data_IF_612000439643
#
_entry.id   IF_612000439643
#
_cell.length_a   1.000
_cell.length_b   1.000
_cell.length_c   1.000
_cell.angle_alpha   90.00
_cell.angle_beta   90.00
_cell.angle_gamma   90.00
#
_symmetry.space_group_name_H-M   'P 1'
#
loop_
_entity.id
_entity.type
_entity.pdbx_description
1 polymer ?
#
# COMPACT_ATOMS: atom_id res chain seq x y z
N UNK A 1 20.09 30.21 9.14
CA UNK A 1 19.57 29.14 8.12
C UNK A 1 20.30 27.66 8.28
N UNK A 2 19.73 26.74 8.28
CA UNK A 2 20.02 25.25 8.54
C UNK A 2 20.15 24.63 7.45
N UNK A 3 21.18 24.11 6.88
CA UNK A 3 21.56 23.14 5.96
C UNK A 3 21.74 22.07 6.30
N UNK A 4 21.15 21.02 5.26
CA UNK A 4 20.86 19.39 5.37
C UNK A 4 21.45 18.82 3.96
N UNK A 5 22.42 17.95 4.13
CA UNK A 5 22.67 17.27 2.60
C UNK A 5 22.53 16.12 3.00
N UNK A 6 21.56 15.05 2.15
CA UNK A 6 21.31 14.46 1.50
C UNK A 6 21.62 13.21 0.17
N UNK A 7 21.82 12.48 0.53
CA UNK A 7 22.58 11.33 -1.42
C UNK A 7 20.78 11.41 -2.00
N UNK A 8 19.64 11.15 -1.12
CA UNK A 8 18.28 10.66 -1.82
C UNK A 8 17.50 12.24 -0.89
N UNK A 9 16.53 12.55 -1.37
CA UNK A 9 15.62 13.52 -1.22
C UNK A 9 14.49 12.40 -1.98
N UNK A 10 13.43 12.36 -0.78
CA UNK A 10 11.60 11.74 -1.12
C UNK A 10 11.00 12.66 -0.87
N UNK A 11 10.37 12.80 -1.83
CA UNK A 11 8.94 14.56 -2.03
C UNK A 11 7.88 13.61 -1.43
N UNK A 12 7.14 13.47 -0.32
CA UNK A 12 5.61 12.97 0.28
C UNK A 12 6.11 11.49 1.03
N UNK A 13 5.54 11.23 1.67
CA UNK A 13 5.34 10.10 3.23
C UNK A 13 4.49 9.31 2.62
N UNK A 14 3.61 9.06 1.74
CA UNK A 14 2.61 8.29 1.62
C UNK A 14 3.29 6.44 1.36
N UNK A 15 2.37 5.81 1.12
CA UNK A 15 3.28 4.22 0.74
C UNK A 15 3.93 4.24 -0.58
N UNK A 16 3.90 4.86 -1.61
CA UNK A 16 4.94 5.03 -2.43
C UNK A 16 6.24 5.53 -1.85
N UNK A 17 6.42 6.61 -1.21
CA UNK A 17 7.26 7.44 -0.81
C UNK A 17 8.43 6.26 0.27
N UNK A 18 7.06 6.25 1.18
CA UNK A 18 7.99 5.43 2.26
C UNK A 18 8.89 4.04 1.77
N UNK A 19 7.98 3.25 0.70
CA UNK A 19 8.44 2.29 0.48
C UNK A 19 9.78 2.78 -0.68
N UNK A 20 9.73 3.45 -1.51
CA UNK A 20 11.31 4.18 -2.12
C UNK A 20 12.45 4.82 -0.43
N UNK A 21 11.62 5.45 0.53
CA UNK A 21 12.97 5.48 1.46
C UNK A 21 13.41 4.23 2.09
N UNK A 22 12.68 2.71 2.29
CA UNK A 22 13.01 1.83 2.95
C UNK A 22 14.31 1.11 1.82
N UNK A 23 14.23 1.38 0.51
CA UNK A 23 14.87 1.21 -0.52
C UNK A 23 16.47 2.05 -0.40
N UNK A 24 15.69 3.21 -1.03
CA UNK A 24 17.23 3.89 -1.38
C UNK A 24 17.89 4.07 0.28
N UNK A 25 17.18 3.90 1.36
CA UNK A 25 18.20 4.17 2.78
C UNK A 25 18.93 2.78 3.07
N UNK A 26 19.05 1.71 2.17
CA UNK A 26 20.00 0.76 2.38
C UNK A 26 20.98 1.11 1.84
N UNK A 27 21.64 2.26 1.01
CA UNK A 27 22.40 2.82 -0.02
C UNK A 27 22.87 4.07 -0.28
N UNK A 28 21.93 5.22 0.84
CA UNK A 28 22.31 5.85 0.18
C UNK A 28 21.65 6.87 1.59
N UNK A 29 22.18 7.72 2.05
CA UNK A 29 21.71 9.05 3.18
C UNK A 29 20.14 9.18 2.28
N UNK A 30 19.26 9.12 3.33
CA UNK A 30 17.97 9.77 2.57
C UNK A 30 17.43 10.53 3.20
N UNK A 31 16.79 10.99 2.81
CA UNK A 31 15.35 12.23 3.61
C UNK A 31 14.25 11.93 3.19
N UNK A 32 13.46 11.95 4.14
CA UNK A 32 11.69 12.09 3.44
C UNK A 32 11.53 13.32 3.58
N UNK A 33 10.97 14.16 2.83
CA UNK A 33 10.02 15.91 2.89
C UNK A 33 8.60 15.29 2.76
N UNK A 34 8.02 15.30 4.15
CA UNK A 34 6.87 15.56 4.12
C UNK A 34 5.45 16.54 4.76
N UNK A 35 4.39 16.77 4.34
CA UNK A 35 3.62 17.71 4.45
C UNK A 35 3.22 17.59 6.14
N UNK A 36 2.34 15.92 5.95
CA UNK A 36 1.85 15.62 7.25
C UNK A 36 3.12 14.19 7.35
N UNK A 37 2.56 14.13 9.11
CA UNK A 37 3.38 12.78 9.71
C UNK A 37 2.82 11.84 8.34
N UNK A 38 3.97 10.66 8.54
CA UNK A 38 3.62 9.32 7.31
C UNK A 38 2.06 8.40 7.69
N UNK A 39 1.41 8.32 9.23
CA UNK A 39 0.07 7.61 9.52
C UNK A 39 -0.50 8.57 9.13
N UNK A 40 -0.97 9.69 8.76
CA UNK A 40 -1.69 11.00 8.30
C UNK A 40 -1.93 10.65 6.77
N UNK A 41 -0.97 9.98 5.61
CA UNK A 41 -1.16 10.00 4.37
C UNK A 41 -2.35 9.17 4.16
N UNK A 42 -2.79 9.27 2.66
CA UNK A 42 -3.85 8.35 2.29
C UNK A 42 -4.05 7.25 2.50
N UNK A 43 -2.60 6.58 2.02
CA UNK A 43 -2.09 4.89 2.54
C UNK A 43 -2.25 4.90 3.75
N UNK A 44 -1.98 5.67 4.91
CA UNK A 44 -1.89 5.51 6.70
C UNK A 44 -3.77 5.34 7.05
N UNK A 45 -4.18 6.13 6.01
CA UNK A 45 -5.84 6.14 6.72
C UNK A 45 -6.52 5.49 5.70
N UNK A 46 -6.51 4.62 5.02
CA UNK A 46 -6.61 3.52 4.28
C UNK A 46 -7.41 2.54 4.88
N UNK A 47 -8.70 2.07 4.76
CA UNK A 47 -9.59 1.54 5.50
C UNK A 47 -9.95 -0.33 4.99
N UNK A 48 -9.69 0.03 3.74
CA UNK A 48 -10.62 -0.93 2.42
C UNK A 48 -9.76 -2.51 2.33
N UNK A 49 -8.41 -2.33 2.29
CA UNK A 49 -7.69 -3.39 2.32
C UNK A 49 -6.83 -3.25 0.77
N UNK A 50 -6.08 -4.53 0.68
CA UNK A 50 -5.06 -4.14 -0.83
C UNK A 50 -5.69 -5.46 -1.84
N UNK A 51 -5.65 -5.16 -3.29
CA UNK A 51 -6.20 -5.91 -4.21
C UNK A 51 -4.88 -7.09 -4.96
N UNK A 52 -5.14 -8.00 -4.54
CA UNK A 52 -3.86 -8.68 -5.54
C UNK A 52 -4.78 -10.01 -5.61
N UNK A 53 -4.41 -10.72 -6.50
CA UNK A 53 -5.01 -12.06 -7.09
C UNK A 53 -4.15 -13.19 -6.78
N UNK A 54 -4.23 -13.64 -5.02
CA UNK A 54 -3.12 -14.39 -4.30
C UNK A 54 -3.91 -15.70 -4.61
N UNK A 55 -5.35 -16.24 -5.11
CA UNK A 55 -6.10 -17.67 -5.27
C UNK A 55 -6.20 -18.32 -3.52
N UNK A 56 -6.56 -17.76 -2.87
CA UNK A 56 -6.31 -17.49 -1.51
C UNK A 56 -7.64 -18.58 -1.31
N UNK A 57 -8.52 -18.52 -1.09
CA UNK A 57 -9.88 -18.38 -1.10
C UNK A 57 -10.71 -19.05 -2.58
N UNK A 58 -10.17 -18.44 -3.84
CA UNK A 58 -11.13 -18.91 -4.89
C UNK A 58 -9.85 -19.06 -6.16
N UNK A 59 -9.70 -19.54 -7.33
CA UNK A 59 -9.47 -18.99 -8.36
C UNK A 59 -9.39 -17.90 -8.71
N UNK A 60 -7.95 -17.49 -8.84
CA UNK A 60 -7.80 -16.05 -9.11
C UNK A 60 -6.23 -15.93 -10.14
N UNK A 61 -6.11 -14.87 -11.16
CA UNK A 61 -5.03 -14.39 -11.75
C UNK A 61 -5.02 -13.18 -11.83
N UNK A 62 -3.27 -12.75 -11.90
CA UNK A 62 -3.28 -11.71 -12.56
C UNK A 62 -3.98 -11.13 -13.70
N UNK A 63 -4.16 -11.72 -14.35
CA UNK A 63 -4.32 -11.32 -15.99
C UNK A 63 -6.03 -10.75 -15.63
N UNK A 64 -6.76 -11.64 -14.97
CA UNK A 64 -8.59 -10.81 -14.68
C UNK A 64 -8.05 -9.66 -13.94
N UNK A 65 -7.01 -9.60 -12.72
CA UNK A 65 -7.40 -8.68 -12.02
C UNK A 65 -6.66 -7.05 -13.37
N UNK A 66 -5.95 -7.38 -13.43
CA UNK A 66 -5.38 -6.27 -14.88
C UNK A 66 -6.60 -5.70 -15.79
N UNK A 67 -7.43 -6.94 -16.42
CA UNK A 67 -8.43 -6.77 -16.83
C UNK A 67 -9.69 -5.86 -16.30
N UNK A 68 -9.52 -6.44 -14.94
CA UNK A 68 -10.96 -5.36 -14.26
C UNK A 68 -10.19 -3.83 -13.61
N UNK A 69 -8.93 -4.05 -13.70
CA UNK A 69 -8.13 -2.48 -13.86
C UNK A 69 -8.65 -1.43 -14.74
N UNK A 70 -8.33 -2.18 -15.86
CA UNK A 70 -7.92 -1.70 -17.23
C UNK A 70 -9.89 -1.09 -17.37
N UNK A 71 -10.58 -2.04 -16.99
CA UNK A 71 -11.85 -1.86 -17.83
C UNK A 71 -12.57 -0.52 -16.32
N UNK A 72 -12.10 -1.15 -15.14
CA UNK A 72 -12.60 0.11 -14.22
C UNK A 72 -12.18 1.08 -14.75
N UNK A 73 -10.65 1.49 -15.51
CA UNK A 73 -10.61 3.17 -15.38
C UNK A 73 -11.17 3.82 -17.01
N UNK A 74 -12.33 2.96 -17.72
CA UNK A 74 -12.63 3.36 -18.30
C UNK A 74 -11.97 2.89 -19.86
N UNK A 75 -10.85 2.48 -19.96
CA UNK A 75 -9.24 1.98 -21.07
C UNK A 75 -8.88 2.92 -21.47
N UNK A 76 -8.85 4.27 -20.17
CA UNK A 76 -8.22 5.51 -20.35
C UNK A 76 -6.70 4.99 -19.15
N UNK A 77 -6.75 4.06 -18.62
CA UNK A 77 -5.50 4.11 -17.96
C UNK A 77 -3.96 3.11 -18.96
N UNK A 78 -2.78 3.79 -18.46
CA UNK A 78 -2.04 2.94 -18.60
C UNK A 78 -1.74 1.74 -18.51
N UNK A 79 -2.19 0.59 -19.59
CA UNK A 79 -2.19 -0.56 -19.64
C UNK A 79 -1.06 -1.81 -18.97
N UNK A 80 0.21 -0.96 -19.56
CA UNK A 80 1.49 -1.69 -19.34
C UNK A 80 1.66 -1.29 -17.80
N UNK A 81 1.46 -0.14 -17.26
CA UNK A 81 1.45 0.13 -15.49
C UNK A 81 0.75 -0.79 -14.92
N UNK A 82 -1.06 -0.95 -15.26
CA UNK A 82 -1.74 -1.67 -14.28
C UNK A 82 -1.25 -3.21 -14.34
N UNK A 83 -0.64 -3.69 -16.12
CA UNK A 83 -0.31 -5.30 -15.72
C UNK A 83 1.02 -5.40 -14.59
N UNK A 84 1.96 -4.61 -14.75
CA UNK A 84 2.98 -4.69 -13.58
C UNK A 84 2.45 -4.72 -12.15
N UNK A 85 1.36 -3.23 -12.28
CA UNK A 85 1.12 -3.57 -10.51
C UNK A 85 0.28 -4.66 -10.52
N UNK A 86 -0.17 -5.05 -11.07
CA UNK A 86 -1.45 -6.35 -11.47
C UNK A 86 -0.77 -7.37 -10.63
N UNK A 87 0.38 -7.75 -11.51
CA UNK A 87 1.39 -8.73 -11.43
C UNK A 87 1.92 -8.88 -10.07
N UNK A 88 2.87 -8.00 -9.52
CA UNK A 88 3.85 -7.59 -8.49
C UNK A 88 2.78 -7.34 -7.33
N UNK A 89 1.52 -6.65 -7.40
CA UNK A 89 0.70 -7.25 -6.00
C UNK A 89 0.39 -8.86 -5.04
N UNK A 90 0.71 -9.89 -6.07
CA UNK A 90 0.76 -10.91 -5.81
C UNK A 90 2.15 -11.20 -4.62
N UNK A 91 3.00 -10.47 -5.24
CA UNK A 91 3.91 -10.50 -3.89
C UNK A 91 4.58 -9.54 -2.73
N UNK A 92 3.44 -8.11 -3.18
CA UNK A 92 3.42 -7.05 -2.25
C UNK A 92 3.06 -7.29 -1.35
N UNK A 93 1.94 -8.37 -1.42
CA UNK A 93 1.00 -8.29 -0.06
C UNK A 93 1.68 -9.47 0.91
N UNK A 94 2.25 -10.69 0.26
CA UNK A 94 3.37 -11.19 1.69
C UNK A 94 4.27 -10.62 1.76
N UNK A 95 5.21 -9.33 1.43
CA UNK A 95 6.32 -8.58 2.42
C UNK A 95 5.83 -7.42 2.53
N UNK A 96 4.47 -6.93 2.22
CA UNK A 96 4.17 -6.20 4.03
C UNK A 96 3.55 -6.92 5.43
N UNK A 97 3.25 -8.10 4.92
CA UNK A 97 2.79 -9.20 5.86
C UNK A 97 3.57 -9.43 7.13
N UNK A 98 5.05 -9.34 6.42
CA UNK A 98 7.04 -9.70 6.73
C UNK A 98 6.92 -8.40 7.05
N UNK A 99 6.78 -7.41 6.62
CA UNK A 99 6.86 -6.17 7.44
C UNK A 99 6.01 -5.61 8.80
N UNK A 100 5.13 -6.87 9.39
CA UNK A 100 4.00 -6.64 10.28
C UNK A 100 2.70 -6.01 10.09
N UNK A 101 2.34 -6.40 8.68
CA UNK A 101 0.78 -5.75 8.17
C UNK A 101 -0.07 -6.58 8.59
N UNK A 102 -0.80 -6.82 9.88
CA UNK A 102 -1.79 -7.67 10.05
C UNK A 102 -2.55 -8.30 9.02
N UNK A 103 -2.96 -9.18 8.40
CA UNK A 103 -4.01 -9.40 7.77
C UNK A 103 -4.81 -10.65 8.26
N UNK A 104 -6.10 -10.64 8.35
CA UNK A 104 -6.88 -11.53 8.46
C UNK A 104 -6.55 -13.14 7.94
N UNK A 105 -6.83 -14.19 8.64
CA UNK A 105 -6.69 -15.45 7.86
C UNK A 105 -8.02 -16.38 7.95
N UNK A 106 -7.86 -17.42 7.07
CA UNK A 106 -9.06 -18.66 6.65
C UNK A 106 -8.63 -19.43 7.81
N UNK A 107 -9.60 -20.71 8.24
CA UNK A 107 -9.59 -21.33 9.36
C UNK A 107 -8.13 -22.27 8.96
N UNK A 108 -7.61 -22.23 7.82
CA UNK A 108 -6.16 -22.59 6.72
C UNK A 108 -5.03 -21.81 7.16
N UNK A 109 -4.94 -20.89 7.82
CA UNK A 109 -4.23 -20.41 7.80
C UNK A 109 -3.53 -19.14 7.10
N UNK A 110 -4.24 -19.36 5.72
CA UNK A 110 -4.17 -18.27 4.76
C UNK A 110 -3.93 -16.78 4.65
N UNK A 111 -3.84 -15.76 3.83
CA UNK A 111 -4.42 -14.65 3.77
C UNK A 111 -5.53 -14.62 2.94
N UNK A 112 -7.16 -13.90 4.66
CA UNK A 112 -8.13 -13.87 4.01
C UNK A 112 -8.58 -12.76 3.05
N UNK A 113 -9.29 -13.69 1.88
CA UNK A 113 -9.74 -13.07 1.00
C UNK A 113 -11.53 -12.33 0.83
N UNK A 114 -11.80 -11.08 0.20
CA UNK A 114 -12.77 -11.16 0.40
C UNK A 114 -13.46 -10.55 -0.92
N UNK A 115 -14.62 -10.76 -1.74
CA UNK A 115 -15.30 -10.33 -2.70
C UNK A 115 -15.42 -8.69 -2.42
N UNK A 116 -15.12 -8.02 -3.48
CA UNK A 116 -15.28 -6.73 -3.73
C UNK A 116 -16.18 -5.86 -5.09
N UNK A 117 -17.00 -5.49 -5.05
CA UNK A 117 -17.51 -4.46 -6.17
C UNK A 117 -16.33 -4.55 -7.02
N UNK A 118 -16.82 -4.95 -8.88
CA UNK A 118 -15.92 -4.58 -9.86
C UNK A 118 -14.92 -5.60 -10.18
N UNK A 119 -14.79 -6.47 -9.11
CA UNK A 119 -14.06 -7.74 -9.41
C UNK A 119 -14.35 -8.88 -10.05
N UNK A 120 -13.93 -9.28 -10.87
CA UNK A 120 -14.34 -10.53 -12.14
C UNK A 120 -13.55 -11.45 -11.98
N UNK A 121 -14.09 -12.60 -12.26
CA UNK A 121 -12.99 -13.85 -12.54
C UNK A 121 -13.74 -13.84 -14.09
N UNK A 122 -13.27 -14.77 -15.20
CA UNK A 122 -13.08 -15.12 -16.42
C UNK A 122 -14.07 -14.24 -17.10
N UNK A 123 -13.62 -12.71 -16.98
CA UNK A 123 -14.22 -12.12 -17.55
C UNK A 123 -15.70 -11.54 -17.29
N UNK A 124 -16.46 -12.17 -16.11
CA UNK A 124 -17.58 -11.49 -15.61
C UNK A 124 -18.42 -12.07 -14.28
N UNK A 125 -17.49 -12.99 -13.82
CA UNK A 125 -17.93 -13.61 -12.63
C UNK A 125 -17.86 -13.17 -11.73
N UNK A 126 -18.71 -12.68 -10.32
CA UNK A 126 -17.70 -11.61 -9.07
C UNK A 126 -16.79 -12.87 -8.56
N UNK A 127 -15.63 -12.25 -8.08
CA UNK A 127 -14.10 -13.00 -7.83
C UNK A 127 -13.71 -12.38 -6.25
N UNK A 128 -13.18 -13.28 -5.45
CA UNK A 128 -12.84 -12.49 -4.33
C UNK A 128 -10.77 -12.33 -4.03
N UNK A 129 -10.73 -11.18 -4.35
CA UNK A 129 -9.40 -10.90 -4.93
C UNK A 129 -9.21 -9.30 -3.54
N UNK A 130 -9.79 -9.30 -2.91
CA UNK A 130 -8.97 -8.30 -1.88
C UNK A 130 -8.69 -8.79 -0.40
N UNK A 131 -7.37 -8.67 -0.63
CA UNK A 131 -7.09 -9.16 1.06
C UNK A 131 -7.64 -8.35 2.16
N UNK A 132 -7.56 -8.32 3.07
CA UNK A 132 -8.48 -7.45 4.15
C UNK A 132 -7.47 -7.44 5.67
N UNK A 133 -7.56 -6.12 6.21
CA UNK A 133 -6.45 -5.94 7.55
C UNK A 133 -7.20 -5.95 8.44
N UNK A 134 -6.84 -6.83 9.56
CA UNK A 134 -7.81 -7.07 11.03
C UNK A 134 -7.43 -4.99 11.32
N UNK A 135 -8.49 -5.12 11.75
CA UNK A 135 -9.01 -3.79 11.92
C UNK A 135 -7.84 -3.49 13.37
N UNK A 136 -7.11 -2.64 13.07
CA UNK A 136 -6.58 -2.09 14.43
C UNK A 136 -7.34 -1.90 15.39
N UNK A 137 -7.00 -1.86 16.87
CA UNK A 137 -7.63 -1.03 17.89
C UNK A 137 -7.87 0.04 17.09
N UNK A 138 -8.90 1.45 17.52
CA UNK A 138 -8.40 2.60 17.57
C UNK A 138 -7.20 3.27 18.23
N UNK A 139 -6.03 3.64 17.70
CA UNK A 139 -5.29 4.37 18.33
C UNK A 139 -5.46 5.54 19.12
N UNK A 140 -5.25 5.48 20.47
CA UNK A 140 -5.67 6.46 20.85
C UNK A 140 -5.30 7.56 20.44
N UNK A 141 -5.19 8.57 19.93
CA UNK A 141 -4.80 10.37 20.05
C UNK A 141 -4.36 10.90 21.23
N UNK A 142 -2.85 11.07 21.26
CA UNK A 142 -1.97 11.75 22.21
C UNK A 142 -2.93 13.11 22.09
N UNK A 143 -3.06 13.66 22.71
CA UNK A 143 -3.84 15.24 22.96
C UNK A 143 -3.47 15.71 21.90
N UNK A 144 -4.71 16.53 21.52
CA UNK A 144 -4.82 17.86 20.47
C UNK A 144 -4.11 18.96 20.65
N UNK A 145 -2.87 18.99 21.68
CA UNK A 145 -1.91 20.02 21.89
C UNK A 145 -1.32 21.10 19.87
N UNK A 146 -2.35 22.31 20.24
CA UNK A 146 -2.35 23.28 19.26
C UNK A 146 -0.66 23.14 18.72
N UNK A 147 0.45 22.66 18.06
CA UNK A 147 0.84 22.93 17.29
C UNK A 147 1.34 23.40 15.86
N UNK A 148 2.10 24.74 15.87
CA UNK A 148 2.44 25.13 15.10
C UNK A 148 2.77 24.10 13.64
N UNK A 149 2.34 24.82 12.47
CA UNK A 149 3.05 24.27 11.16
C UNK A 149 4.31 24.27 10.34
N UNK A 150 5.21 23.11 10.97
CA UNK A 150 6.59 23.22 10.85
C UNK A 150 6.81 21.84 9.95
N UNK A 151 7.40 22.14 9.02
CA UNK A 151 7.86 21.49 7.94
C UNK A 151 8.99 20.41 9.16
N UNK A 152 8.44 19.05 9.31
CA UNK A 152 9.90 18.23 10.02
C UNK A 152 10.44 17.52 8.57
N UNK A 153 11.44 17.37 8.79
CA UNK A 153 12.24 16.51 8.67
C UNK A 153 12.31 15.10 9.64
N UNK A 154 12.22 14.17 9.29
CA UNK A 154 12.39 13.25 9.64
C UNK A 154 13.64 12.18 8.79
N UNK A 155 14.47 11.95 9.49
CA UNK A 155 15.88 10.88 8.78
C UNK A 155 15.51 9.48 9.09
N UNK A 156 15.85 8.89 8.32
CA UNK A 156 16.17 7.82 8.79
C UNK A 156 17.42 7.29 8.95
N UNK A 157 18.02 7.06 10.42
CA UNK A 157 18.99 6.86 10.69
C UNK A 157 19.31 5.15 10.77
N UNK A 158 20.58 4.67 10.17
CA UNK A 158 20.64 3.28 9.77
C UNK A 158 21.48 3.29 10.87
#
# INVERSE_FOLDING_TARGET
>A
MQFHRYDVVIVGAGGAGMRAAIESGKRARTAVLTKLYPTRSHTGAAQGGMCAALANVEDDNWEWHTFDTVKGGDYLVDQDAAEVMCKEAIDAVPDLEKMGLPFNRTPEGRIDQRRFGGHTRNHGEAAVRRAWQARRAPQRHPDRGRGRVGCRLSAAAG
#
